data_IF_737965799416
#
_entry.id   IF_737965799416
#
_cell.length_a   1.000
_cell.length_b   1.000
_cell.length_c   1.000
_cell.angle_alpha   90.00
_cell.angle_beta   90.00
_cell.angle_gamma   90.00
#
_symmetry.space_group_name_H-M   'P 1'
#
loop_
_entity.id
_entity.type
_entity.pdbx_description
1 polymer ?
#
# COMPACT_ATOMS: atom_id res chain seq x y z
N UNK A 1 29.39 72.59 6.25
CA UNK A 1 28.76 72.91 5.20
C UNK A 1 28.07 71.95 3.78
N UNK A 2 27.39 71.30 4.12
CA UNK A 2 26.82 69.98 3.55
C UNK A 2 26.47 68.18 4.24
N UNK A 3 25.33 68.16 4.64
CA UNK A 3 25.32 67.15 5.34
C UNK A 3 24.94 66.27 3.88
N UNK A 4 25.77 65.10 4.54
CA UNK A 4 25.68 63.61 3.39
C UNK A 4 24.52 62.84 3.86
N UNK A 5 23.27 62.65 3.35
CA UNK A 5 21.93 61.52 3.58
C UNK A 5 22.35 60.22 3.57
N UNK A 6 22.93 59.51 4.25
CA UNK A 6 22.60 58.39 4.43
C UNK A 6 21.80 57.35 3.88
N UNK A 7 21.08 57.44 2.77
CA UNK A 7 19.98 56.52 2.65
C UNK A 7 20.16 55.02 2.63
N UNK A 8 19.60 55.04 4.28
CA UNK A 8 19.39 53.50 4.35
C UNK A 8 18.18 52.66 4.00
N UNK A 9 19.47 51.63 2.49
CA UNK A 9 18.36 50.96 2.13
C UNK A 9 18.04 49.30 3.01
N UNK A 10 17.17 49.76 3.31
CA UNK A 10 16.28 48.24 3.71
C UNK A 10 16.69 47.47 3.46
N UNK A 11 17.23 46.32 4.08
CA UNK A 11 17.27 44.86 4.08
C UNK A 11 15.97 43.95 3.35
N UNK A 12 16.32 43.40 2.42
CA UNK A 12 14.79 42.93 1.93
C UNK A 12 14.65 41.63 2.99
N UNK A 13 13.49 42.03 3.66
CA UNK A 13 13.02 41.19 4.39
C UNK A 13 12.61 39.47 4.18
N UNK A 14 13.55 38.41 3.73
CA UNK A 14 13.55 37.18 3.44
C UNK A 14 12.23 36.92 4.58
N UNK A 15 10.75 36.83 3.68
CA UNK A 15 9.82 36.18 4.74
C UNK A 15 9.76 34.82 4.41
N UNK A 16 10.11 33.99 5.39
CA UNK A 16 10.07 32.57 5.13
C UNK A 16 9.21 32.23 4.64
N UNK A 17 9.37 31.09 3.40
CA UNK A 17 8.38 30.25 3.03
C UNK A 17 7.32 29.42 4.04
N UNK A 18 5.98 29.77 4.09
CA UNK A 18 5.66 28.99 5.10
C UNK A 18 5.54 27.62 4.97
N UNK A 19 5.85 26.83 6.10
CA UNK A 19 5.83 25.48 5.92
C UNK A 19 4.98 24.58 5.46
N UNK A 20 4.40 23.55 4.61
CA UNK A 20 3.74 23.03 4.49
C UNK A 20 2.78 22.74 5.61
N UNK A 21 3.26 22.08 6.90
CA UNK A 21 2.28 21.93 8.25
C UNK A 21 1.53 23.61 8.49
N UNK A 22 2.12 24.78 8.13
CA UNK A 22 1.48 26.04 8.56
C UNK A 22 0.52 26.15 7.23
N UNK A 23 1.08 26.29 6.10
CA UNK A 23 0.16 25.75 4.73
C UNK A 23 -1.56 24.98 5.35
N UNK A 24 -1.08 23.98 5.35
CA UNK A 24 -2.19 22.88 6.07
C UNK A 24 -3.19 23.22 7.14
N UNK A 25 -2.02 24.03 7.55
CA UNK A 25 -2.96 24.95 9.07
C UNK A 25 -3.76 25.70 8.55
N UNK A 26 -3.57 27.03 7.78
CA UNK A 26 -4.29 27.95 7.14
C UNK A 26 -5.71 27.40 6.54
N UNK A 27 -5.68 26.05 6.13
CA UNK A 27 -6.44 25.44 5.35
C UNK A 27 -7.31 24.76 5.91
N UNK A 28 -7.05 23.98 7.43
CA UNK A 28 -7.79 23.68 8.16
C UNK A 28 -9.04 24.56 8.89
N UNK A 29 -8.11 25.76 9.34
CA UNK A 29 -8.76 27.20 10.12
C UNK A 29 -9.74 27.51 8.97
N UNK A 30 -9.94 27.46 7.84
CA UNK A 30 -11.05 27.90 6.82
C UNK A 30 -12.28 26.64 6.78
N UNK A 31 -12.21 25.57 7.60
CA UNK A 31 -13.06 24.67 7.36
C UNK A 31 -13.06 24.12 8.89
N UNK A 32 -12.97 24.97 9.93
CA UNK A 32 -13.88 24.75 11.39
C UNK A 32 -15.32 24.61 11.25
N UNK A 33 -15.63 23.39 12.03
CA UNK A 33 -16.76 22.81 12.00
C UNK A 33 -17.31 22.50 11.00
N UNK A 34 -16.96 21.88 9.69
CA UNK A 34 -17.38 21.29 8.56
C UNK A 34 -17.00 19.22 9.02
N UNK A 35 -17.57 18.63 8.03
CA UNK A 35 -17.60 17.48 8.26
C UNK A 35 -17.16 16.69 6.62
N UNK A 36 -15.35 16.13 7.13
CA UNK A 36 -14.71 15.64 6.05
C UNK A 36 -14.84 13.86 5.78
N UNK A 37 -14.87 13.52 4.28
CA UNK A 37 -14.19 12.13 4.29
C UNK A 37 -12.62 12.38 4.16
N UNK A 38 -11.39 11.40 4.49
CA UNK A 38 -10.64 11.32 4.67
C UNK A 38 -10.42 9.54 4.13
N UNK A 39 -9.90 10.00 2.50
CA UNK A 39 -9.99 9.11 1.32
C UNK A 39 -8.62 8.04 1.26
N UNK A 40 -8.98 6.63 1.49
CA UNK A 40 -8.14 5.72 1.36
C UNK A 40 -8.46 5.10 0.01
N UNK A 41 -8.08 5.42 -1.28
CA UNK A 41 -7.74 4.71 -2.52
C UNK A 41 -6.84 3.25 -2.55
N UNK A 42 -7.48 2.84 -3.48
CA UNK A 42 -6.45 1.26 -3.69
C UNK A 42 -6.90 0.30 -2.00
N UNK A 43 -5.84 -0.81 -2.31
CA UNK A 43 -6.08 -1.63 -1.38
C UNK A 43 -5.22 -0.77 0.07
N UNK A 44 -6.77 -0.68 0.78
CA UNK A 44 -5.42 -0.31 2.84
C UNK A 44 -4.57 -0.87 2.93
N UNK A 45 -3.26 -0.16 3.18
CA UNK A 45 -2.11 -0.57 3.87
C UNK A 45 -1.98 0.33 4.67
N UNK A 46 -0.69 -0.14 6.19
CA UNK A 46 -0.26 0.56 6.83
C UNK A 46 -0.26 1.61 6.82
N UNK A 47 0.23 2.25 5.38
CA UNK A 47 1.01 3.63 5.40
C UNK A 47 -0.37 4.84 4.78
N UNK A 48 -1.32 4.09 4.42
CA UNK A 48 -2.81 4.43 3.72
C UNK A 48 -3.85 4.74 5.23
N UNK A 49 -3.68 4.13 5.70
CA UNK A 49 -4.56 3.99 6.94
C UNK A 49 -3.80 4.89 8.25
N UNK A 50 -2.87 4.28 8.64
CA UNK A 50 -1.86 5.37 9.21
C UNK A 50 -2.25 6.86 9.07
N UNK A 51 -1.62 7.23 7.65
CA UNK A 51 -2.29 8.67 6.79
C UNK A 51 -3.52 9.04 7.19
N UNK A 52 -4.48 8.49 7.01
CA UNK A 52 -5.66 8.68 7.47
C UNK A 52 -6.28 9.15 9.07
N UNK A 53 -5.70 8.26 9.69
CA UNK A 53 -5.68 8.31 11.24
C UNK A 53 -5.11 9.69 11.63
N UNK A 54 -3.82 9.72 11.24
CA UNK A 54 -3.65 11.12 11.54
C UNK A 54 -3.84 12.74 10.94
N UNK A 55 -4.37 12.19 9.49
CA UNK A 55 -5.40 13.58 9.00
C UNK A 55 -6.31 14.15 9.66
N UNK A 56 -6.90 12.38 10.09
CA UNK A 56 -8.51 13.08 11.27
C UNK A 56 -7.80 13.37 12.67
N UNK A 57 -6.92 12.73 12.92
CA UNK A 57 -6.69 13.60 14.17
C UNK A 57 -5.78 15.05 14.31
N UNK A 58 -5.42 15.78 13.15
CA UNK A 58 -5.19 16.82 13.12
C UNK A 58 -6.32 17.61 12.88
N UNK A 59 -7.52 17.46 12.05
CA UNK A 59 -8.85 17.97 11.83
C UNK A 59 -9.49 18.57 12.86
N UNK A 60 -9.48 17.07 13.95
CA UNK A 60 -10.24 17.01 15.30
C UNK A 60 -9.76 18.63 15.78
N UNK A 61 -8.05 19.40 15.84
CA UNK A 61 -8.15 20.27 16.39
C UNK A 61 -8.97 21.59 16.05
N UNK A 62 -8.93 21.81 15.01
CA UNK A 62 -10.41 22.47 14.18
C UNK A 62 -11.42 21.84 13.98
N UNK A 63 -11.82 21.65 15.05
CA UNK A 63 -13.20 20.93 15.28
C UNK A 63 -14.09 20.51 13.86
N UNK A 64 -13.26 20.13 13.06
CA UNK A 64 -13.70 19.46 11.71
C UNK A 64 -14.04 17.95 11.96
N UNK A 65 -14.84 17.35 11.91
CA UNK A 65 -15.55 15.47 12.05
C UNK A 65 -14.70 15.05 10.67
N UNK A 66 -14.41 13.76 10.82
CA UNK A 66 -13.17 13.21 9.57
C UNK A 66 -14.28 11.73 9.30
N UNK A 67 -14.53 11.17 8.23
CA UNK A 67 -15.02 9.62 8.12
C UNK A 67 -13.82 9.49 7.45
N UNK A 68 -13.12 8.26 7.78
CA UNK A 68 -12.46 7.61 7.20
C UNK A 68 -12.83 6.65 6.12
N UNK A 69 -13.02 6.51 4.70
CA UNK A 69 -13.89 5.93 3.81
C UNK A 69 -12.72 5.06 2.99
N UNK A 70 -12.92 3.68 2.71
CA UNK A 70 -11.91 2.55 1.94
C UNK A 70 -13.33 2.30 0.68
N UNK A 71 -12.52 1.88 -0.19
CA UNK A 71 -13.22 1.79 -1.37
C UNK A 71 -12.73 0.00 -1.49
N UNK A 72 -11.37 -0.57 -1.64
CA UNK A 72 -11.02 -1.58 -2.20
C UNK A 72 -11.02 -2.45 -0.56
N UNK A 73 -11.12 -4.24 -0.38
CA UNK A 73 -10.49 -4.75 0.37
C UNK A 73 -9.61 -4.83 1.48
N UNK A 74 -9.76 -5.17 2.84
CA UNK A 74 -8.72 -5.29 3.48
C UNK A 74 -8.04 -6.49 3.10
N UNK A 75 -6.65 -6.96 2.36
CA UNK A 75 -6.33 -8.11 1.86
C UNK A 75 -5.55 -8.56 2.59
N UNK A 76 -4.38 -7.91 2.83
CA UNK A 76 -3.50 -8.36 3.81
C UNK A 76 -3.53 -8.89 5.17
N UNK A 77 -2.92 -9.74 5.62
CA UNK A 77 -3.60 -10.15 7.19
C UNK A 77 -3.14 -9.14 7.96
N UNK A 78 -2.08 -8.93 8.28
CA UNK A 78 -1.20 -7.39 9.10
C UNK A 78 -2.38 -6.00 8.71
N UNK A 79 -2.84 -5.92 7.97
CA UNK A 79 -3.12 -4.85 7.87
C UNK A 79 -4.82 -5.00 8.49
N UNK A 80 -5.41 -6.50 8.39
CA UNK A 80 -6.64 -6.59 8.81
C UNK A 80 -6.26 -6.89 10.43
N UNK A 81 -5.01 -6.98 10.98
CA UNK A 81 -4.73 -6.72 12.32
C UNK A 81 -4.52 -5.72 13.01
N UNK A 82 -3.76 -4.79 12.10
CA UNK A 82 -3.55 -3.32 12.70
C UNK A 82 -5.04 -2.70 12.63
N UNK A 83 -6.28 -2.41 12.04
CA UNK A 83 -7.04 -2.42 11.99
C UNK A 83 -7.85 -2.59 13.09
N UNK A 84 -7.86 -4.07 13.30
CA UNK A 84 -8.72 -4.71 13.91
C UNK A 84 -7.96 -4.34 15.92
N UNK A 85 -6.79 -4.53 16.07
CA UNK A 85 -6.24 -4.07 16.91
C UNK A 85 -5.97 -2.59 17.59
N UNK A 86 -6.23 -1.70 16.91
CA UNK A 86 -5.96 -0.79 16.99
C UNK A 86 -7.44 0.13 17.19
N UNK A 87 -8.42 -0.46 16.66
CA UNK A 87 -9.32 -0.77 16.98
C UNK A 87 -9.99 0.41 15.93
N UNK A 88 -9.57 1.03 14.93
CA UNK A 88 -9.65 2.25 13.94
C UNK A 88 -11.48 1.95 13.20
N UNK A 89 -11.97 2.95 13.54
CA UNK A 89 -13.24 3.41 12.74
C UNK A 89 -13.10 3.71 11.39
N UNK A 90 -13.50 2.53 10.55
CA UNK A 90 -13.08 3.34 9.22
C UNK A 90 -14.70 3.23 8.39
N UNK A 91 -15.06 2.99 7.23
CA UNK A 91 -16.18 2.83 6.27
C UNK A 91 -15.95 2.33 5.16
N UNK A 92 -16.61 1.39 4.74
CA UNK A 92 -16.10 0.98 3.24
C UNK A 92 -17.22 1.38 2.87
N UNK A 93 -17.05 2.31 1.56
CA UNK A 93 -18.24 2.77 0.75
C UNK A 93 -18.86 1.66 -0.07
N UNK A 94 -19.89 2.35 0.09
CA UNK A 94 -20.73 1.82 -0.59
C UNK A 94 -22.24 2.63 -1.00
N UNK A 95 -23.39 2.31 -1.63
CA UNK A 95 -24.28 3.33 -2.22
C UNK A 95 -24.99 3.54 -1.31
N UNK A 96 -24.82 3.01 -0.06
CA UNK A 96 -25.98 3.51 1.30
C UNK A 96 -25.20 4.50 1.79
N UNK A 97 -23.50 5.19 1.71
CA UNK A 97 -23.11 6.00 2.27
C UNK A 97 -23.64 7.71 1.70
N UNK A 98 -24.33 8.49 2.72
CA UNK A 98 -25.10 9.81 2.30
C UNK A 98 -23.94 10.58 2.03
N UNK A 99 -23.48 11.45 0.84
CA UNK A 99 -22.21 11.62 0.64
C UNK A 99 -22.95 13.40 1.22
N UNK A 100 -24.43 13.60 0.92
CA UNK A 100 -24.88 15.02 1.70
C UNK A 100 -24.69 15.19 3.20
N UNK A 101 -24.02 14.22 3.64
CA UNK A 101 -23.84 14.99 5.32
C UNK A 101 -22.10 15.52 4.94
N UNK A 102 -21.80 15.52 3.63
CA UNK A 102 -20.03 16.07 4.32
C UNK A 102 -19.85 16.99 3.52
N UNK A 103 -18.58 17.94 3.88
CA UNK A 103 -18.39 18.99 2.71
C UNK A 103 -17.55 18.92 2.02
N UNK A 104 -16.73 17.99 2.61
CA UNK A 104 -15.63 18.04 1.83
C UNK A 104 -14.36 16.71 1.61
N UNK A 105 -13.42 16.44 0.36
CA UNK A 105 -12.46 15.10 0.91
C UNK A 105 -11.53 15.55 0.83
N UNK A 106 -10.20 14.82 1.57
CA UNK A 106 -9.41 15.06 1.72
C UNK A 106 -8.79 13.23 1.19
N UNK A 107 -7.43 13.51 0.53
CA UNK A 107 -7.26 11.99 0.04
C UNK A 107 -5.63 12.36 0.19
N UNK A 108 -5.21 10.95 1.41
CA UNK A 108 -4.13 10.56 1.52
C UNK A 108 -3.30 9.50 0.94
N UNK A 109 -2.02 9.38 0.51
CA UNK A 109 -1.65 8.20 0.28
C UNK A 109 -1.82 7.72 -1.72
N UNK A 110 -2.25 8.87 -2.15
CA UNK A 110 -2.91 8.50 -3.36
C UNK A 110 -3.36 10.56 -4.16
N UNK A 111 -3.33 10.50 -5.02
CA UNK A 111 -3.18 11.56 -5.68
C UNK A 111 -4.47 11.95 -6.45
N UNK A 112 -5.40 11.02 -6.69
CA UNK A 112 -6.62 10.91 -7.63
C UNK A 112 -7.52 9.87 -7.15
N UNK A 113 -9.18 10.18 -7.09
CA UNK A 113 -9.65 9.07 -6.61
C UNK A 113 -10.32 7.96 -7.94
N UNK A 114 -10.12 8.51 -8.97
CA UNK A 114 -10.03 7.51 -9.97
C UNK A 114 -11.28 6.58 -10.10
N UNK A 115 -12.50 6.95 -9.78
CA UNK A 115 -13.42 6.64 -9.08
C UNK A 115 -14.30 6.64 -10.23
N UNK A 116 -15.26 5.28 -10.60
CA UNK A 116 -16.41 5.65 -12.12
C UNK A 116 -17.26 6.98 -11.66
N UNK A 117 -18.52 7.55 -12.15
CA UNK A 117 -18.66 8.75 -11.80
C UNK A 117 -19.50 8.73 -10.34
N UNK A 118 -18.83 9.04 -9.50
CA UNK A 118 -19.77 9.03 -8.44
C UNK A 118 -19.99 10.43 -7.64
N UNK A 119 -20.99 10.64 -6.69
CA UNK A 119 -21.23 11.74 -6.43
C UNK A 119 -20.13 12.08 -5.01
N UNK A 120 -19.29 11.35 -4.58
CA UNK A 120 -17.82 11.70 -4.15
C UNK A 120 -16.79 12.62 -4.96
N UNK A 121 -16.83 12.77 -6.66
CA UNK A 121 -16.16 13.39 -7.24
C UNK A 121 -16.53 15.02 -7.49
N UNK A 122 -17.70 15.34 -6.67
CA UNK A 122 -18.35 16.36 -6.60
C UNK A 122 -18.12 17.60 -5.63
N UNK A 123 -17.54 16.55 -4.29
CA UNK A 123 -16.96 16.68 -3.14
C UNK A 123 -15.83 17.57 -3.34
N UNK A 124 -15.47 18.97 -3.11
CA UNK A 124 -14.34 19.50 -3.22
C UNK A 124 -13.26 18.94 -2.73
N UNK A 125 -12.12 18.91 -3.34
CA UNK A 125 -10.96 18.37 -2.67
C UNK A 125 -10.43 19.42 -1.65
N UNK A 126 -9.96 18.95 -0.46
CA UNK A 126 -9.27 19.78 0.86
C UNK A 126 -8.36 19.95 0.85
N UNK A 127 -7.84 18.80 0.73
CA UNK A 127 -6.24 18.17 0.64
C UNK A 127 -5.53 16.82 0.14
N UNK A 128 -4.63 17.14 -0.43
CA UNK A 128 -4.14 16.12 -0.98
C UNK A 128 -2.46 15.89 -0.45
N UNK A 129 -2.48 14.60 0.13
CA UNK A 129 -0.82 14.45 0.60
C UNK A 129 -0.50 12.80 0.20
N UNK A 130 0.68 12.89 -0.10
CA UNK A 130 1.07 11.72 -0.65
C UNK A 130 2.60 11.73 -1.24
N UNK A 131 3.18 10.33 -1.28
CA UNK A 131 4.61 10.29 -1.98
C UNK A 131 4.76 9.70 -2.71
N UNK A 132 4.31 9.18 -3.57
CA UNK A 132 4.10 8.44 -5.06
C UNK A 132 4.70 9.47 -5.69
N UNK A 133 5.32 9.11 -7.05
CA UNK A 133 5.61 9.99 -8.08
C UNK A 133 4.13 10.62 -8.42
N UNK A 134 4.72 12.30 -8.80
CA UNK A 134 3.79 13.28 -9.29
C UNK A 134 3.07 12.80 -10.43
N UNK A 135 1.88 12.80 -10.68
CA UNK A 135 0.68 12.57 -11.38
C UNK A 135 -0.18 13.50 -12.62
N UNK A 136 0.76 14.37 -12.37
CA UNK A 136 0.49 15.38 -12.77
C UNK A 136 -0.09 17.27 -12.31
N UNK A 137 -1.14 17.68 -12.69
CA UNK A 137 -1.82 19.27 -11.75
C UNK A 137 -2.39 17.71 -10.96
N UNK A 138 -2.74 18.55 -10.00
CA UNK A 138 -3.83 18.03 -8.94
C UNK A 138 -4.63 19.59 -8.44
N UNK A 139 -5.88 19.15 -8.13
CA UNK A 139 -6.80 20.89 -7.89
C UNK A 139 -7.37 19.89 -6.28
N UNK A 140 -6.24 21.08 -5.55
CA UNK A 140 -6.68 20.93 -4.14
C UNK A 140 -6.72 22.12 -3.06
N UNK A 141 -7.07 22.24 -2.43
CA UNK A 141 -6.71 23.59 -1.64
C UNK A 141 -5.13 23.68 -0.89
N UNK A 142 -4.60 21.84 -0.77
CA UNK A 142 -3.57 21.88 0.26
C UNK A 142 -2.94 20.91 -1.01
N UNK A 143 -1.81 20.68 -1.24
CA UNK A 143 -1.13 19.60 -1.89
C UNK A 143 0.31 19.47 -1.77
N UNK A 144 0.35 18.62 -1.31
CA UNK A 144 2.23 17.93 -0.69
C UNK A 144 2.46 16.66 -1.58
N UNK A 145 2.72 16.51 -1.89
CA UNK A 145 3.29 14.99 -2.76
C UNK A 145 5.13 15.55 -2.71
N UNK A 146 5.29 14.34 -2.26
CA UNK A 146 6.79 14.17 -1.79
C UNK A 146 7.50 13.23 -2.31
N UNK A 147 8.21 12.94 -3.46
CA UNK A 147 8.74 11.92 -4.00
C UNK A 147 9.77 11.39 -3.00
N UNK A 148 10.62 12.55 -2.33
CA UNK A 148 11.76 12.16 -1.11
C UNK A 148 11.30 11.58 0.29
N UNK A 149 10.46 11.27 0.17
CA UNK A 149 9.61 10.41 1.27
C UNK A 149 9.40 8.88 1.20
N UNK A 150 9.91 8.61 2.43
CA UNK A 150 9.25 6.71 1.76
C UNK A 150 8.07 6.25 2.34
N UNK A 151 6.90 7.56 3.37
CA UNK A 151 5.87 6.92 3.25
C UNK A 151 5.00 8.18 3.52
N UNK A 152 3.83 8.19 3.47
CA UNK A 152 3.21 9.30 3.54
C UNK A 152 2.62 9.58 4.98
N UNK A 153 2.78 8.43 5.94
CA UNK A 153 3.24 8.47 7.05
C UNK A 153 3.80 9.44 7.67
N UNK A 154 4.89 9.33 7.04
CA UNK A 154 6.36 10.65 7.54
C UNK A 154 6.12 11.78 7.31
N UNK A 155 4.96 12.34 6.11
CA UNK A 155 5.08 13.57 5.63
C UNK A 155 4.21 14.11 7.21
N UNK A 156 3.02 13.13 7.80
CA UNK A 156 2.03 13.35 8.77
C UNK A 156 3.06 13.27 10.23
N UNK A 157 3.79 12.53 10.19
CA UNK A 157 4.25 12.99 11.30
C UNK A 157 5.18 14.16 11.81
N UNK A 158 6.06 14.52 10.11
CA UNK A 158 6.87 16.08 10.10
C UNK A 158 5.36 17.14 11.00
N UNK A 159 4.61 17.15 10.03
CA UNK A 159 3.38 18.33 10.47
C UNK A 159 3.14 18.47 12.20
N UNK A 160 3.06 16.68 12.68
CA UNK A 160 3.22 16.72 13.76
C UNK A 160 4.13 17.37 15.07
N UNK A 161 5.16 17.05 14.41
CA UNK A 161 6.11 17.57 15.19
C UNK A 161 7.05 18.84 14.83
N UNK A 162 6.33 19.61 14.03
CA UNK A 162 5.96 21.07 13.53
C UNK A 162 4.70 21.43 14.32
N UNK A 163 4.02 20.36 15.48
CA UNK A 163 2.98 21.02 16.21
C UNK A 163 2.10 21.39 15.55
N UNK A 164 1.77 20.69 14.39
CA UNK A 164 0.02 20.65 13.87
C UNK A 164 -0.41 18.97 14.17
N UNK A 165 -1.21 19.01 15.26
CA UNK A 165 -1.72 17.92 16.13
C UNK A 165 -0.38 17.33 16.92
N UNK A 166 -0.17 17.79 17.62
CA UNK A 166 1.16 17.18 18.56
C UNK A 166 0.19 16.13 19.60
N UNK A 167 1.18 14.85 19.68
CA UNK A 167 1.13 14.16 20.57
C UNK A 167 1.49 13.88 21.35
N UNK A 168 0.51 13.69 22.55
CA UNK A 168 0.65 13.42 23.90
C UNK A 168 0.78 12.20 24.99
N UNK A 169 1.83 11.95 25.09
CA UNK A 169 2.50 10.56 26.02
C UNK A 169 1.09 10.38 26.83
N UNK A 170 0.07 10.71 27.58
CA UNK A 170 -0.97 9.92 28.13
C UNK A 170 -2.12 9.97 27.58
N UNK A 171 -2.32 10.06 26.20
CA UNK A 171 -3.70 9.78 25.64
C UNK A 171 -3.69 8.74 24.90
N UNK A 172 -4.06 7.49 25.21
CA UNK A 172 -4.60 6.35 24.58
C UNK A 172 -4.28 6.32 22.71
N UNK A 173 -5.31 7.31 22.61
CA UNK A 173 -5.42 7.23 21.17
C UNK A 173 -4.15 8.20 20.33
N UNK A 174 -3.21 8.40 21.20
CA UNK A 174 -1.82 9.39 20.49
C UNK A 174 -1.11 8.36 20.42
N UNK A 175 -1.03 6.91 21.67
CA UNK A 175 -0.26 5.79 21.72
C UNK A 175 -0.48 4.90 20.10
N UNK A 176 -2.08 4.75 19.73
CA UNK A 176 -2.52 3.97 18.92
C UNK A 176 -1.88 4.38 17.74
N UNK A 177 -1.94 5.88 17.34
CA UNK A 177 -1.99 6.87 16.16
C UNK A 177 -0.23 6.72 16.35
N UNK A 178 0.35 6.85 16.99
CA UNK A 178 2.08 6.86 16.76
C UNK A 178 1.98 5.70 16.36
N UNK A 179 1.72 4.48 16.73
CA UNK A 179 1.90 2.93 16.41
C UNK A 179 1.68 2.54 14.97
N UNK A 180 0.05 3.37 14.45
CA UNK A 180 -0.09 3.14 13.27
C UNK A 180 0.78 3.83 12.17
N UNK A 181 1.55 4.77 11.67
CA UNK A 181 2.49 5.84 11.54
C UNK A 181 3.40 4.98 11.17
N UNK A 182 3.93 4.58 12.52
CA UNK A 182 5.43 3.43 12.45
C UNK A 182 5.52 2.30 11.85
N UNK A 183 4.01 2.06 11.68
CA UNK A 183 4.03 0.84 11.22
C UNK A 183 3.54 0.97 9.41
N UNK A 184 3.03 2.32 9.76
CA UNK A 184 3.19 2.85 7.89
C UNK A 184 4.50 2.84 7.56
N UNK A 185 5.44 3.21 8.02
CA UNK A 185 6.59 3.87 7.69
C UNK A 185 7.47 3.00 7.07
N UNK A 186 7.74 1.79 8.41
CA UNK A 186 8.52 0.68 8.63
C UNK A 186 7.25 -0.30 7.14
N UNK A 187 6.60 -0.58 6.62
CA UNK A 187 6.15 -1.51 5.83
C UNK A 187 6.25 -0.59 4.18
N UNK A 188 6.10 0.75 4.09
CA UNK A 188 5.97 1.30 2.98
C UNK A 188 7.95 1.40 2.89
N UNK A 189 9.11 1.43 3.34
CA UNK A 189 10.21 1.33 3.64
C UNK A 189 10.71 0.05 3.61
N UNK A 190 9.91 -0.78 3.50
CA UNK A 190 10.85 -2.54 3.70
C UNK A 190 11.62 -2.72 4.47
N UNK A 191 10.93 -2.59 6.19
CA UNK A 191 11.35 -2.39 7.43
C UNK A 191 12.80 -1.69 7.19
N UNK A 192 12.36 -0.36 6.77
CA UNK A 192 13.72 0.39 6.64
C UNK A 192 14.30 0.77 5.66
N UNK A 193 14.48 -0.29 4.65
CA UNK A 193 15.72 -0.76 3.62
C UNK A 193 16.00 0.71 2.59
N UNK A 194 14.64 0.94 2.69
CA UNK A 194 14.44 1.99 1.67
C UNK A 194 14.26 3.72 2.45
N UNK A 195 14.47 3.37 3.58
CA UNK A 195 14.09 4.56 4.00
C UNK A 195 14.63 5.74 3.78
N UNK A 196 14.14 6.92 3.81
CA UNK A 196 14.74 8.40 3.49
C UNK A 196 15.35 8.72 4.62
N UNK A 197 15.78 9.74 5.18
CA UNK A 197 16.28 10.79 6.12
C UNK A 197 14.95 11.35 6.81
N UNK A 198 13.98 11.71 6.32
CA UNK A 198 12.19 11.97 6.72
C UNK A 198 11.73 10.93 7.98
N UNK A 199 11.97 9.72 6.82
CA UNK A 199 11.27 8.40 7.30
C UNK A 199 12.09 8.30 8.92
N UNK A 200 13.64 7.93 8.99
CA UNK A 200 14.23 8.02 10.45
C UNK A 200 13.72 9.04 10.85
N UNK A 201 13.88 10.37 11.04
CA UNK A 201 13.41 11.74 11.59
C UNK A 201 12.36 11.71 12.02
N UNK A 202 11.16 10.82 11.38
CA UNK A 202 9.50 10.50 11.68
C UNK A 202 9.30 9.31 12.85
N UNK A 203 10.18 8.45 12.34
CA UNK A 203 10.34 7.26 13.19
C UNK A 203 10.93 7.84 14.70
N UNK A 204 11.93 8.42 14.84
CA UNK A 204 12.51 9.25 16.12
C UNK A 204 11.73 9.75 16.78
N UNK A 205 10.64 10.72 16.06
CA UNK A 205 10.18 12.06 16.87
C UNK A 205 8.43 10.55 16.97
N UNK A 206 8.12 10.18 16.57
CA UNK A 206 6.68 8.80 16.74
C UNK A 206 7.03 7.68 17.79
N UNK A 207 8.95 6.92 17.98
CA UNK A 207 9.03 6.22 19.10
C UNK A 207 8.35 6.39 20.34
N UNK A 208 8.86 7.25 20.78
CA UNK A 208 8.45 7.88 22.10
C UNK A 208 6.81 7.70 23.00
N UNK A 209 5.81 8.14 21.97
CA UNK A 209 4.30 7.58 21.99
C UNK A 209 3.63 6.39 21.77
N UNK A 210 4.99 5.44 20.49
CA UNK A 210 3.91 4.53 20.06
C UNK A 210 4.11 3.24 20.98
N UNK A 211 3.06 2.19 21.27
CA UNK A 211 3.17 1.38 21.99
C UNK A 211 3.81 -0.16 21.26
N UNK A 212 5.24 0.07 21.76
CA UNK A 212 5.80 -1.32 20.74
C UNK A 212 5.24 -2.64 21.51
N UNK A 213 4.68 -3.06 22.26
CA UNK A 213 4.18 -4.06 22.57
C UNK A 213 2.95 -4.77 21.67
N UNK A 214 2.09 -3.55 20.98
CA UNK A 214 1.18 -3.49 19.89
C UNK A 214 1.58 -3.47 18.76
N UNK A 215 2.89 -2.73 18.57
CA UNK A 215 3.55 -3.33 16.95
C UNK A 215 4.47 -4.84 16.93
N UNK A 216 4.81 -4.96 18.17
CA UNK A 216 5.51 -6.36 18.20
C UNK A 216 3.97 -7.16 18.19
N UNK A 217 3.16 -7.09 18.65
CA UNK A 217 1.84 -8.13 18.34
C UNK A 217 1.33 -8.18 17.00
N UNK A 218 1.31 -6.96 16.03
CA UNK A 218 1.21 -6.98 15.10
C UNK A 218 1.83 -7.40 13.86
N UNK A 219 3.32 -7.40 13.84
CA UNK A 219 4.40 -8.06 13.54
C UNK A 219 4.49 -9.59 13.64
N UNK A 220 4.38 -10.20 14.73
CA UNK A 220 4.39 -11.67 14.98
C UNK A 220 2.85 -12.25 15.00
N UNK A 221 2.15 -11.03 13.72
CA UNK A 221 0.55 -12.21 13.57
C UNK A 221 1.29 -13.54 13.16
N UNK A 222 0.69 -14.50 14.00
CA UNK A 222 0.27 -15.93 13.64
C UNK A 222 0.03 -15.91 12.05
N UNK A 223 0.78 -16.90 10.95
CA UNK A 223 0.56 -17.26 9.87
C UNK A 223 -0.78 -18.03 10.08
N UNK A 224 -1.44 -18.22 9.19
CA UNK A 224 -2.85 -19.16 9.00
C UNK A 224 -2.51 -20.58 8.67
N UNK A 225 -3.19 -21.51 9.91
CA UNK A 225 -2.52 -22.71 9.40
C UNK A 225 -2.81 -22.94 8.04
N UNK A 226 -3.71 -23.04 7.00
CA UNK A 226 -4.04 -22.69 5.34
C UNK A 226 -2.60 -22.33 4.88
N UNK A 227 -2.30 -20.59 5.22
CA UNK A 227 -1.14 -20.40 4.65
C UNK A 227 0.28 -21.38 4.71
N UNK A 228 0.26 -21.71 5.96
CA UNK A 228 1.53 -22.57 6.38
C UNK A 228 1.25 -23.89 5.37
N UNK A 229 0.15 -24.32 5.29
CA UNK A 229 0.13 -25.80 4.53
C UNK A 229 0.31 -25.70 3.30
N UNK A 230 0.06 -24.22 2.14
CA UNK A 230 0.03 -23.53 0.86
C UNK A 230 1.79 -23.51 0.97
N UNK A 231 2.34 -22.65 1.75
CA UNK A 231 3.96 -22.79 2.35
C UNK A 231 4.55 -23.71 1.91
N UNK A 232 3.67 -25.28 2.67
CA UNK A 232 4.75 -26.53 2.96
C UNK A 232 4.07 -27.10 1.54
N UNK A 233 3.37 -26.98 0.90
CA UNK A 233 2.39 -27.47 -0.58
C UNK A 233 3.85 -26.79 -1.23
N UNK A 234 4.15 -25.48 -1.17
CA UNK A 234 4.95 -25.22 -2.43
C UNK A 234 6.60 -25.36 -1.93
N UNK A 235 6.88 -25.65 -1.03
CA UNK A 235 8.10 -26.38 -0.18
C UNK A 235 7.99 -27.58 -1.04
N UNK A 236 7.36 -28.32 -0.97
CA UNK A 236 6.99 -29.65 -1.57
C UNK A 236 7.14 -30.35 -2.84
N UNK A 237 6.67 -28.76 -3.69
CA UNK A 237 6.66 -29.20 -5.03
C UNK A 237 7.62 -28.53 -5.57
N UNK A 238 8.45 -27.45 -5.19
CA UNK A 238 9.16 -26.77 -6.23
C UNK A 238 10.13 -27.36 -6.46
N UNK A 239 10.61 -27.08 -7.78
CA UNK A 239 11.42 -26.85 -8.77
C UNK A 239 12.07 -25.73 -9.36
N UNK A 240 13.55 -26.06 -9.08
CA UNK A 240 14.58 -25.03 -9.58
C UNK A 240 15.37 -25.14 -10.32
N UNK A 241 15.42 -23.93 -11.15
CA UNK A 241 16.16 -24.02 -12.58
C UNK A 241 17.11 -22.50 -12.28
N UNK A 242 18.57 -22.65 -12.29
CA UNK A 242 19.56 -21.76 -12.02
C UNK A 242 19.06 -21.13 -10.53
N UNK A 243 19.16 -20.09 -11.08
CA UNK A 243 18.17 -18.53 -9.58
C UNK A 243 16.72 -18.71 -9.72
N UNK A 244 16.13 -19.09 -10.49
CA UNK A 244 14.51 -19.22 -10.20
C UNK A 244 14.09 -20.64 -9.63
N UNK A 245 13.19 -20.13 -8.65
CA UNK A 245 12.19 -21.02 -8.46
C UNK A 245 10.84 -21.23 -8.90
N UNK A 246 10.01 -22.41 -8.71
CA UNK A 246 8.67 -22.61 -9.79
C UNK A 246 8.36 -23.31 -8.40
N UNK A 247 6.46 -23.17 -7.88
CA UNK A 247 6.36 -24.12 -6.79
C UNK A 247 4.60 -24.15 -7.37
N UNK A 248 3.80 -25.43 -7.59
CA UNK A 248 2.81 -25.39 -7.70
C UNK A 248 1.53 -25.91 -6.33
N UNK A 249 1.01 -25.01 -6.11
CA UNK A 249 0.66 -24.99 -4.45
C UNK A 249 -0.95 -26.31 -4.89
N UNK A 250 -1.15 -26.60 -5.76
CA UNK A 250 -2.41 -27.21 -5.92
C UNK A 250 -3.92 -27.04 -6.07
N UNK A 251 -4.85 -26.88 -5.36
CA UNK A 251 -5.81 -26.01 -5.30
C UNK A 251 -6.38 -25.62 -3.82
N UNK A 252 -6.83 -23.71 -4.14
CA UNK A 252 -6.91 -23.46 -3.18
C UNK A 252 -7.97 -22.36 -3.38
N UNK A 253 -8.74 -22.15 -1.94
CA UNK A 253 -10.28 -21.37 -1.92
C UNK A 253 -9.88 -19.90 -1.84
N UNK A 254 -11.03 -19.04 -2.48
CA UNK A 254 -10.90 -17.45 -3.11
C UNK A 254 -10.61 -16.64 -1.34
N UNK A 255 -10.85 -17.20 -0.32
CA UNK A 255 -10.50 -16.93 0.68
C UNK A 255 -8.57 -17.02 1.10
N UNK A 256 -8.23 -17.95 0.67
CA UNK A 256 -7.14 -18.51 0.99
C UNK A 256 -5.80 -18.27 -0.46
N UNK A 257 -6.41 -17.13 -1.48
CA UNK A 257 -5.87 -16.97 -2.30
C UNK A 257 -4.35 -16.21 -2.18
N UNK A 258 -4.33 -15.33 -1.03
CA UNK A 258 -3.30 -14.38 -0.71
C UNK A 258 -1.94 -15.34 -0.56
N UNK A 259 -2.15 -16.60 0.25
CA UNK A 259 -1.48 -17.75 0.68
C UNK A 259 -0.07 -17.81 -0.38
N UNK A 260 -0.95 -17.84 -1.60
CA UNK A 260 0.43 -18.34 -2.59
C UNK A 260 1.20 -17.13 -3.15
N UNK A 261 0.85 -15.43 -2.71
CA UNK A 261 2.03 -14.63 -2.64
C UNK A 261 2.61 -14.44 -1.35
N UNK A 262 2.49 -15.11 -0.47
CA UNK A 262 3.03 -15.17 0.89
C UNK A 262 3.82 -16.30 1.16
N UNK A 263 3.68 -17.42 -0.10
CA UNK A 263 4.79 -18.56 -0.22
C UNK A 263 5.47 -18.37 -1.30
N UNK A 264 5.47 -17.34 -2.36
CA UNK A 264 6.49 -17.04 -3.10
C UNK A 264 7.73 -15.86 -2.09
N UNK A 265 6.90 -15.47 -1.12
CA UNK A 265 7.62 -14.31 -0.54
C UNK A 265 8.71 -14.96 0.62
N UNK A 266 7.84 -16.08 0.79
CA UNK A 266 9.03 -16.94 2.16
C UNK A 266 10.02 -17.51 1.04
N UNK A 267 9.63 -18.29 -0.17
CA UNK A 267 10.55 -19.09 -0.72
C UNK A 267 11.48 -17.96 -1.98
N UNK A 268 11.79 -16.95 -1.74
CA UNK A 268 12.26 -16.12 -1.98
C UNK A 268 13.60 -16.12 -1.30
N UNK A 269 13.48 -16.33 0.18
CA UNK A 269 14.43 -15.89 0.85
C UNK A 269 15.72 -17.08 0.78
N UNK A 270 15.29 -18.00 0.11
CA UNK A 270 15.79 -19.26 -0.14
C UNK A 270 17.65 -18.70 -1.07
N UNK A 271 18.52 -18.56 -0.42
CA UNK A 271 20.06 -19.06 -0.98
C UNK A 271 20.03 -19.46 -2.16
N UNK A 272 20.92 -18.48 -2.80
CA UNK A 272 20.86 -18.47 -4.44
C UNK A 272 19.18 -18.97 -5.60
N UNK A 273 18.57 -18.42 -4.63
CA UNK A 273 17.14 -17.99 -5.81
C UNK A 273 17.03 -16.51 -5.57
N UNK A 274 16.62 -15.89 -6.95
CA UNK A 274 16.61 -14.24 -6.95
C UNK A 274 15.17 -14.26 -7.76
N UNK A 275 14.18 -15.38 -8.39
CA UNK A 275 12.96 -15.35 -8.60
C UNK A 275 12.09 -16.49 -8.28
N UNK A 276 11.27 -16.27 -7.76
CA UNK A 276 10.03 -17.10 -7.68
C UNK A 276 8.93 -16.92 -8.04
N UNK A 277 8.25 -18.19 -8.98
CA UNK A 277 6.56 -18.25 -9.25
C UNK A 277 5.93 -19.38 -8.75
N UNK A 278 4.69 -18.66 -7.79
CA UNK A 278 4.04 -19.64 -6.83
C UNK A 278 2.71 -19.47 -7.54
N UNK A 279 2.05 -20.75 -7.62
CA UNK A 279 0.99 -21.03 -8.31
C UNK A 279 -0.27 -21.92 -7.76
N UNK A 280 -1.62 -22.05 -8.22
CA UNK A 280 -2.28 -22.48 -7.80
C UNK A 280 -4.00 -22.34 -8.70
N UNK A 281 -5.17 -23.23 -8.50
CA UNK A 281 -6.00 -23.43 -9.21
C UNK A 281 -7.06 -22.59 -8.02
N UNK A 282 -7.35 -21.91 -8.24
CA UNK A 282 -8.43 -20.88 -7.09
C UNK A 282 -9.86 -21.39 -7.75
N UNK A 283 -10.40 -21.86 -6.94
CA UNK A 283 -11.85 -21.83 -6.95
C UNK A 283 -12.26 -23.13 -8.00
N UNK A 284 -11.31 -23.77 -8.61
CA UNK A 284 -11.76 -24.90 -9.80
C UNK A 284 -12.21 -23.70 -11.03
N UNK A 285 -11.30 -22.90 -11.24
CA UNK A 285 -12.42 -21.48 -12.32
C UNK A 285 -11.05 -21.07 -12.94
N UNK A 286 -9.85 -20.33 -12.25
CA UNK A 286 -8.56 -19.51 -12.60
C UNK A 286 -7.55 -20.82 -12.04
N UNK A 287 -6.13 -20.62 -12.91
CA UNK A 287 -4.89 -20.70 -12.27
C UNK A 287 -4.49 -19.03 -11.76
N UNK A 288 -4.68 -18.89 -10.66
CA UNK A 288 -3.86 -17.68 -10.20
C UNK A 288 -2.67 -17.66 -9.95
N UNK A 289 -1.40 -16.90 -9.79
CA UNK A 289 -0.04 -17.29 -9.45
C UNK A 289 0.63 -16.08 -9.14
N UNK A 290 1.92 -15.87 -8.57
CA UNK A 290 2.10 -14.60 -8.05
C UNK A 290 3.90 -14.70 -8.58
N UNK A 291 4.58 -14.34 -9.13
CA UNK A 291 5.90 -13.92 -9.09
C UNK A 291 6.17 -12.86 -8.32
N UNK A 292 7.38 -13.30 -7.58
CA UNK A 292 8.65 -12.13 -6.76
C UNK A 292 10.13 -12.24 -7.31
N UNK A 293 10.99 -10.98 -7.47
CA UNK A 293 11.94 -11.06 -7.73
C UNK A 293 13.38 -10.38 -7.12
N UNK A 294 14.18 -10.58 -6.54
CA UNK A 294 15.36 -9.61 -6.21
C UNK A 294 16.10 -9.05 -7.01
N UNK A 295 16.14 -10.12 -8.40
CA UNK A 295 16.81 -9.57 -9.73
C UNK A 295 16.62 -8.88 -10.42
N UNK A 296 17.44 -7.53 -10.67
CA UNK A 296 17.56 -6.10 -10.97
C UNK A 296 17.50 -6.42 -12.63
N UNK A 297 17.47 -8.12 -13.35
CA UNK A 297 17.09 -8.21 -14.76
C UNK A 297 15.85 -8.43 -15.01
N UNK A 298 15.14 -9.09 -13.71
CA UNK A 298 13.52 -9.20 -14.00
C UNK A 298 12.79 -8.26 -14.40
N UNK A 299 12.25 -8.14 -15.22
CA UNK A 299 11.15 -6.81 -15.09
C UNK A 299 9.92 -8.05 -14.99
N UNK A 300 9.44 -8.49 -13.88
CA UNK A 300 8.02 -8.85 -13.67
C UNK A 300 6.92 -8.40 -14.46
N UNK A 301 6.02 -7.71 -14.96
CA UNK A 301 5.22 -7.13 -15.32
C UNK A 301 5.78 -7.70 -16.96
N UNK A 302 6.72 -6.92 -17.71
CA UNK A 302 7.23 -7.35 -19.22
C UNK A 302 7.06 -8.31 -19.21
N UNK A 303 8.07 -9.52 -17.86
CA UNK A 303 8.05 -11.13 -18.01
C UNK A 303 6.76 -11.61 -18.09
N UNK A 304 6.02 -11.38 -17.04
CA UNK A 304 4.66 -12.39 -17.53
C UNK A 304 3.66 -11.99 -18.49
N UNK A 305 3.72 -10.98 -19.02
CA UNK A 305 3.07 -10.28 -20.54
C UNK A 305 3.63 -11.34 -21.43
N UNK A 306 5.11 -11.01 -21.98
CA UNK A 306 5.24 -12.10 -22.95
C UNK A 306 5.23 -13.20 -23.20
N UNK A 307 5.10 -13.65 -21.61
CA UNK A 307 5.15 -15.29 -20.97
C UNK A 307 3.75 -15.76 -21.98
N UNK A 308 2.50 -14.62 -21.02
CA UNK A 308 0.98 -15.43 -20.91
C UNK A 308 0.39 -14.98 -22.21
N UNK A 309 0.95 -13.43 -22.49
CA UNK A 309 -0.01 -13.04 -23.85
C UNK A 309 -1.30 -12.17 -23.05
N UNK A 310 -2.27 -12.42 -23.90
CA UNK A 310 -3.70 -11.78 -23.40
C UNK A 310 -4.57 -12.15 -24.05
N UNK A 311 -5.81 -11.80 -23.32
CA UNK A 311 -7.10 -12.73 -23.66
C UNK A 311 -7.74 -12.55 -25.37
N UNK A 312 -8.88 -12.77 -24.97
CA UNK A 312 -9.87 -12.40 -26.37
C UNK A 312 -9.61 -10.74 -26.81
N UNK A 313 -9.74 -9.97 -26.08
CA UNK A 313 -9.69 -8.73 -25.61
C UNK A 313 -8.78 -7.29 -25.41
N UNK A 314 -7.30 -8.60 -25.60
CA UNK A 314 -6.20 -7.84 -25.60
C UNK A 314 -6.04 -7.37 -24.32
N UNK A 315 -6.40 -8.18 -23.10
CA UNK A 315 -5.89 -7.89 -21.31
C UNK A 315 -4.90 -9.21 -21.72
N UNK A 316 -3.71 -8.48 -20.95
CA UNK A 316 -2.68 -9.13 -20.42
C UNK A 316 -3.42 -10.42 -19.35
N UNK A 317 -2.86 -11.85 -19.59
CA UNK A 317 -3.09 -12.36 -18.27
C UNK A 317 -2.36 -12.36 -17.48
N UNK A 318 -1.03 -11.65 -17.45
CA UNK A 318 -0.65 -11.32 -15.78
C UNK A 318 0.39 -9.98 -16.14
N UNK A 319 1.01 -9.24 -14.84
CA UNK A 319 1.47 -8.11 -15.04
C UNK A 319 2.07 -8.03 -13.77
N UNK A 320 2.53 -6.88 -13.64
CA UNK A 320 3.83 -6.07 -11.97
C UNK A 320 3.92 -4.94 -12.23
N UNK A 321 5.04 -4.64 -11.00
CA UNK A 321 5.79 -3.92 -10.77
C UNK A 321 7.09 -3.90 -10.34
N UNK A 322 7.84 -3.40 -9.92
CA UNK A 322 9.25 -3.34 -9.57
C UNK A 322 9.94 -4.79 -9.28
N UNK A 323 9.16 -5.19 -7.98
CA UNK A 323 9.79 -6.99 -7.63
C UNK A 323 8.90 -7.75 -7.32
N UNK A 324 7.41 -7.36 -7.77
CA UNK A 324 6.61 -8.37 -7.91
C UNK A 324 5.61 -8.37 -9.09
N UNK A 325 5.13 -9.83 -9.50
CA UNK A 325 4.18 -9.47 -10.58
C UNK A 325 2.62 -11.01 -9.89
N UNK A 326 1.85 -10.41 -10.55
CA UNK A 326 0.94 -11.62 -10.25
C UNK A 326 0.04 -11.77 -11.78
N UNK A 327 -0.57 -13.17 -11.55
CA UNK A 327 -1.61 -13.68 -13.34
C UNK A 327 -2.87 -14.48 -12.62
N UNK A 328 -3.03 -14.41 -13.71
CA UNK A 328 -4.66 -14.62 -13.57
C UNK A 328 -5.49 -15.53 -15.24
N UNK A 329 -4.80 -16.71 -15.12
CA UNK A 329 -5.22 -17.73 -16.71
C UNK A 329 -6.54 -18.28 -16.30
N UNK A 330 -7.75 -17.62 -16.78
CA UNK A 330 -8.87 -18.71 -16.62
C UNK A 330 -8.84 -20.10 -16.95
N UNK A 331 -9.51 -21.25 -16.44
CA UNK A 331 -9.31 -22.50 -17.00
C UNK A 331 -10.32 -22.84 -18.09
N UNK A 332 -11.21 -21.74 -18.08
CA UNK A 332 -12.16 -21.63 -19.21
C UNK A 332 -12.88 -23.55 -19.20
N UNK A 333 -13.52 -24.26 -20.30
CA UNK A 333 -14.05 -25.33 -20.65
C UNK A 333 -13.17 -26.75 -19.31
N UNK A 334 -12.03 -26.65 -19.12
CA UNK A 334 -11.30 -27.03 -18.21
C UNK A 334 -11.80 -27.16 -16.71
N UNK A 335 -12.71 -26.20 -16.52
CA UNK A 335 -12.76 -25.51 -15.29
C UNK A 335 -13.83 -27.37 -14.79
N UNK A 336 -14.56 -28.02 -15.52
CA UNK A 336 -15.77 -28.82 -15.70
C UNK A 336 -15.34 -29.96 -15.51
N UNK A 337 -13.97 -30.08 -15.51
CA UNK A 337 -12.90 -31.66 -15.31
C UNK A 337 -13.28 -31.67 -13.77
N UNK A 338 -14.05 -33.23 -13.64
CA UNK A 338 -14.11 -34.15 -12.41
C UNK A 338 -12.99 -34.50 -11.61
N UNK A 339 -11.89 -34.79 -12.72
CA UNK A 339 -10.79 -35.23 -12.30
C UNK A 339 -10.24 -34.56 -11.91
N UNK A 340 -9.55 -33.84 -10.68
CA UNK A 340 -9.13 -32.55 -9.56
C UNK A 340 -7.30 -32.94 -9.82
N UNK A 341 -7.22 -34.27 -9.69
CA UNK A 341 -5.60 -34.74 -9.63
C UNK A 341 -5.16 -34.51 -11.20
N UNK A 342 -5.68 -35.18 -12.33
CA UNK A 342 -5.58 -35.04 -13.90
C UNK A 342 -5.45 -33.54 -14.27
N UNK A 343 -6.37 -32.76 -14.15
CA UNK A 343 -6.83 -31.25 -14.21
C UNK A 343 -5.55 -30.55 -13.48
N UNK A 344 -5.00 -30.73 -11.95
CA UNK A 344 -3.65 -30.61 -11.43
C UNK A 344 -2.26 -30.57 -12.17
N UNK A 345 -2.20 -31.75 -12.80
CA UNK A 345 -1.47 -32.49 -13.47
C UNK A 345 -1.30 -32.00 -14.04
N UNK A 346 -2.31 -31.53 -15.66
CA UNK A 346 -2.44 -31.54 -16.23
C UNK A 346 -1.51 -29.19 -16.53
N UNK A 347 -2.27 -28.64 -15.09
CA UNK A 347 -1.86 -27.08 -15.01
C UNK A 347 -0.79 -27.35 -14.75
N UNK A 348 -0.17 -28.15 -13.70
CA UNK A 348 1.56 -28.27 -13.20
C UNK A 348 2.39 -28.45 -14.20
N UNK A 349 2.16 -29.33 -15.27
CA UNK A 349 3.02 -29.74 -16.71
C UNK A 349 3.43 -28.83 -17.50
N UNK A 350 1.97 -27.48 -17.76
CA UNK A 350 1.76 -26.49 -18.84
C UNK A 350 2.28 -25.30 -17.90
N UNK A 351 2.06 -24.76 -16.64
CA UNK A 351 3.01 -23.62 -16.06
C UNK A 351 4.21 -24.26 -16.29
N UNK A 352 4.70 -25.32 -15.44
CA UNK A 352 6.29 -25.40 -15.57
C UNK A 352 6.96 -25.20 -17.02
N UNK A 353 6.20 -25.90 -17.80
CA UNK A 353 6.66 -25.82 -19.44
C UNK A 353 6.96 -24.71 -20.08
N UNK A 354 6.16 -23.28 -19.80
CA UNK A 354 5.96 -22.39 -20.05
C UNK A 354 7.24 -21.52 -19.55
N UNK A 355 6.97 -21.48 -17.93
CA UNK A 355 8.27 -20.81 -17.41
C UNK A 355 9.72 -21.77 -17.81
N UNK A 356 10.04 -22.65 -17.97
CA UNK A 356 11.14 -22.64 -18.35
C UNK A 356 11.49 -22.84 -19.42
N UNK A 357 10.66 -22.90 -20.58
CA UNK A 357 11.51 -22.65 -21.73
C UNK A 357 11.46 -21.17 -22.00
N UNK A 358 10.71 -20.12 -21.07
CA UNK A 358 11.13 -19.13 -21.16
C UNK A 358 12.63 -18.54 -20.42
N UNK A 359 12.85 -19.36 -19.55
CA UNK A 359 14.26 -19.36 -18.56
C UNK A 359 15.25 -19.63 -19.44
N UNK A 360 14.57 -20.00 -20.30
CA UNK A 360 16.03 -21.36 -21.53
C UNK A 360 16.33 -22.41 -21.01
N UNK A 361 15.82 -23.14 -19.65
CA UNK A 361 16.14 -24.51 -19.35
C UNK A 361 15.69 -25.63 -20.03
N UNK A 362 16.22 -26.08 -20.69
CA UNK A 362 15.42 -27.22 -21.00
C UNK A 362 15.17 -28.59 -20.29
N UNK A 363 14.33 -29.08 -19.82
CA UNK A 363 13.83 -30.57 -19.09
C UNK A 363 14.08 -31.47 -20.08
N UNK A 364 15.45 -32.29 -19.67
CA UNK A 364 15.51 -33.75 -20.55
C UNK A 364 14.35 -34.63 -19.95
#
# INVERSE_FOLDING_TARGET
>A
MTAADKSQAEKPQIVPLASPADELRKVMEQHRGERHIVAIRGYPDPDSIGSAMAHAYIASFFDIDCTILYFDDISHHENRALVKKLAIEMVRYSDTVELTDYDRIALVDAQKLNLPKTELNKLPMVSIVDHHKSQGELEAQFVDVREDAGSTSSIYAEYMAAGLGPLERDNPYCGKLASALLFGIRSDTDDYLLAREIDYRSAAYLAPFADHELLMSISLQSVSPRTMDITQRAYASKVIADTYLIAGVGFVRDEDRDSIGQAADYLLRREGIDTVICYGIVNNNVVDGSLRTTSNVVDPDRFLKDLLGTDSHGVPYGGGRADKGAFKIPLGPFSYCSDRDLLWQLVQRTIEDLFFKKVGVNQE
#
